data_IF_048121849004
#
_entry.id   IF_048121849004
#
_cell.length_a   1.000
_cell.length_b   1.000
_cell.length_c   1.000
_cell.angle_alpha   90.00
_cell.angle_beta   90.00
_cell.angle_gamma   90.00
#
_symmetry.space_group_name_H-M   'P 1'
#
loop_
_entity.id
_entity.type
_entity.pdbx_description
1 polymer ?
#
# COMPACT_ATOMS: atom_id res chain seq x y z
N UNK A 1 -11.74 -10.63 -22.36
CA UNK A 1 -10.91 -9.60 -21.33
C UNK A 1 -10.41 -10.28 -19.45
N UNK A 2 -9.37 -10.77 -19.65
CA UNK A 2 -9.26 -11.21 -18.70
C UNK A 2 -9.26 -10.71 -17.15
N UNK A 3 -9.81 -10.89 -15.98
CA UNK A 3 -9.60 -10.44 -14.85
C UNK A 3 -8.60 -10.49 -14.33
N UNK A 4 -8.01 -9.29 -14.18
CA UNK A 4 -6.52 -8.68 -13.45
C UNK A 4 -6.68 -8.64 -11.70
N UNK A 5 -7.39 -10.03 -11.49
CA UNK A 5 -7.64 -9.76 -9.56
C UNK A 5 -6.80 -10.07 -8.91
N UNK A 6 -6.01 -9.20 -7.79
CA UNK A 6 -5.31 -9.00 -6.85
C UNK A 6 -5.34 -9.51 -5.57
N UNK A 7 -4.77 -9.95 -4.88
CA UNK A 7 -4.76 -9.78 -2.96
C UNK A 7 -4.31 -8.64 -2.48
N UNK A 8 -5.02 -7.95 -1.76
CA UNK A 8 -4.87 -7.00 -0.47
C UNK A 8 -5.27 -7.36 1.32
N UNK A 9 -4.35 -6.79 1.72
CA UNK A 9 -4.99 -6.67 3.50
C UNK A 9 -5.95 -5.51 3.61
N UNK A 10 -6.48 -5.39 4.13
CA UNK A 10 -7.58 -4.54 4.66
C UNK A 10 -6.99 -4.06 5.86
N UNK A 11 -6.72 -2.67 6.62
CA UNK A 11 -6.84 -2.30 7.42
C UNK A 11 -8.33 -2.34 8.43
N UNK A 12 -8.49 -3.01 9.10
CA UNK A 12 -9.65 -2.66 9.64
C UNK A 12 -9.82 -2.25 11.40
N UNK A 13 -10.54 -0.86 11.59
CA UNK A 13 -10.54 -0.66 13.04
C UNK A 13 -11.28 -1.46 13.99
N UNK A 14 -11.04 -1.57 15.38
CA UNK A 14 -11.19 -2.42 15.96
C UNK A 14 -12.83 -3.22 15.95
N UNK A 15 -13.44 -2.14 15.53
CA UNK A 15 -14.74 -2.47 15.82
C UNK A 15 -15.70 -3.06 14.96
N UNK A 16 -14.78 -3.17 13.83
CA UNK A 16 -15.80 -3.96 12.62
C UNK A 16 -15.01 -5.09 12.28
N UNK A 17 -14.38 -5.89 13.13
CA UNK A 17 -14.06 -7.02 12.69
C UNK A 17 -14.58 -8.26 12.84
N UNK A 18 -15.12 -8.99 12.76
CA UNK A 18 -15.90 -10.09 13.57
C UNK A 18 -14.85 -11.41 13.99
N UNK A 19 -13.55 -11.22 13.88
CA UNK A 19 -12.52 -12.03 14.05
C UNK A 19 -11.52 -11.39 14.43
N UNK A 20 -11.04 -11.19 16.22
CA UNK A 20 -9.80 -10.47 16.53
C UNK A 20 -8.39 -10.97 15.40
N UNK A 21 -7.74 -10.00 14.73
CA UNK A 21 -6.41 -9.94 14.91
C UNK A 21 -6.35 -10.14 13.29
N UNK A 22 -7.46 -10.82 12.82
CA UNK A 22 -7.20 -11.28 11.16
C UNK A 22 -7.99 -10.29 10.50
N UNK A 23 -6.64 -9.21 9.68
CA UNK A 23 -7.08 -8.11 8.63
C UNK A 23 -7.61 -8.81 7.22
N UNK A 24 -8.50 -8.31 7.56
CA UNK A 24 -9.73 -8.86 6.02
C UNK A 24 -8.57 -8.81 4.98
N UNK A 25 -8.37 -9.84 4.19
CA UNK A 25 -7.95 -10.29 2.76
C UNK A 25 -9.25 -9.59 1.89
N UNK A 26 -8.87 -8.97 1.18
CA UNK A 26 -9.70 -8.43 -0.58
C UNK A 26 -9.21 -8.88 -1.53
N UNK A 27 -9.91 -9.54 -2.37
CA UNK A 27 -9.78 -9.75 -3.91
C UNK A 27 -10.19 -8.64 -5.09
N UNK A 28 -9.35 -7.85 -5.07
CA UNK A 28 -9.79 -6.26 -5.88
C UNK A 28 -9.60 -6.23 -7.43
N UNK A 29 -10.20 -6.47 -8.25
CA UNK A 29 -9.90 -6.19 -9.85
C UNK A 29 -8.92 -4.81 -10.13
N UNK A 30 -7.53 -5.18 -10.21
CA UNK A 30 -6.74 -3.60 -10.91
C UNK A 30 -7.45 -2.94 -12.35
N UNK A 31 -8.14 -3.18 -12.69
CA UNK A 31 -9.08 -2.33 -13.81
C UNK A 31 -10.21 -1.68 -13.16
N UNK A 32 -10.32 -1.59 -12.24
CA UNK A 32 -10.72 -0.84 -10.99
C UNK A 32 -10.15 0.63 -10.16
N UNK A 33 -8.86 -0.06 -10.36
CA UNK A 33 -8.02 0.93 -9.38
C UNK A 33 -7.47 1.98 -9.64
N UNK A 34 -7.73 3.34 -9.18
CA UNK A 34 -7.82 4.58 -9.30
C UNK A 34 -6.63 5.28 -8.51
N UNK A 35 -6.10 4.74 -7.48
CA UNK A 35 -4.98 5.49 -6.93
C UNK A 35 -4.40 3.89 -5.52
N UNK A 36 -3.53 4.40 -5.25
CA UNK A 36 -2.79 3.65 -4.09
C UNK A 36 -1.71 4.84 -3.41
N UNK A 37 -2.16 5.06 -2.39
CA UNK A 37 -0.74 5.72 -1.72
C UNK A 37 -0.15 5.72 -0.25
N UNK A 38 0.96 5.52 -0.30
CA UNK A 38 1.47 5.57 1.28
C UNK A 38 1.21 6.06 2.47
N UNK A 39 0.22 5.83 3.68
CA UNK A 39 0.15 6.47 4.62
C UNK A 39 1.00 5.94 5.71
N UNK A 40 0.52 6.61 7.19
CA UNK A 40 0.86 6.30 8.47
C UNK A 40 -0.46 6.20 9.11
N UNK A 41 -1.05 5.36 9.64
CA UNK A 41 -2.23 5.24 10.43
C UNK A 41 -1.73 4.89 11.81
N UNK A 42 -2.13 5.88 12.54
CA UNK A 42 -1.73 5.98 14.10
C UNK A 42 -3.36 4.90 14.74
N UNK A 43 -2.97 4.02 15.64
CA UNK A 43 -3.25 2.23 15.94
C UNK A 43 -2.79 2.95 17.70
N UNK A 44 -4.05 2.24 18.80
CA UNK A 44 -3.67 2.17 20.04
C UNK A 44 -2.23 1.38 20.06
N UNK A 45 -2.18 0.81 19.32
CA UNK A 45 -0.29 -0.25 19.10
C UNK A 45 0.79 0.82 18.90
N UNK A 46 0.56 2.06 18.29
CA UNK A 46 1.39 2.98 17.66
C UNK A 46 0.99 2.90 16.13
N UNK A 47 2.12 3.39 15.70
CA UNK A 47 1.94 4.03 14.20
C UNK A 47 2.37 2.71 13.03
N UNK A 48 0.94 2.63 12.06
CA UNK A 48 1.56 1.56 11.46
C UNK A 48 1.03 1.83 10.05
N UNK A 49 2.46 1.51 8.81
CA UNK A 49 2.46 2.09 7.74
C UNK A 49 1.47 1.04 6.86
N UNK A 50 0.76 2.07 5.99
CA UNK A 50 -0.37 1.10 5.71
C UNK A 50 -0.51 2.03 4.02
N UNK A 51 -1.49 1.14 3.07
CA UNK A 51 -2.07 2.01 1.59
C UNK A 51 -3.29 2.62 1.71
N UNK A 52 -3.90 3.99 1.57
CA UNK A 52 -4.95 4.62 0.81
C UNK A 52 -4.82 3.68 -0.57
N UNK A 53 -6.14 3.51 -0.77
CA UNK A 53 -6.58 2.51 -1.85
C UNK A 53 -7.64 3.03 -1.66
N UNK A 54 -8.26 3.75 -3.64
CA UNK A 54 -8.99 4.58 -4.11
C UNK A 54 -9.78 3.72 -5.31
N UNK A 55 -11.15 2.87 -5.12
CA UNK A 55 -11.53 2.23 -6.58
C UNK A 55 -12.59 3.37 -7.40
N UNK A 56 -12.77 2.99 -8.52
CA UNK A 56 -12.82 4.00 -9.63
C UNK A 56 -14.90 4.07 -9.33
N UNK A 57 -15.53 3.31 -8.71
CA UNK A 57 -16.65 2.90 -7.89
C UNK A 57 -16.79 4.21 -6.74
N UNK A 58 -16.03 4.97 -6.63
CA UNK A 58 -15.57 5.93 -5.48
C UNK A 58 -15.61 5.09 -3.96
N UNK A 59 -15.25 3.94 -4.28
CA UNK A 59 -14.85 3.43 -2.83
C UNK A 59 -13.79 3.35 -1.99
N UNK A 60 -13.31 3.50 -0.93
CA UNK A 60 -12.37 4.03 -0.33
C UNK A 60 -11.71 2.98 0.54
N UNK A 61 -10.19 2.25 0.58
CA UNK A 61 -9.91 1.78 1.71
C UNK A 61 -8.64 1.60 2.35
N UNK A 62 -8.04 1.28 3.30
CA UNK A 62 -6.87 1.02 4.17
C UNK A 62 -6.49 -0.38 3.95
N UNK A 63 -5.17 -0.32 3.60
CA UNK A 63 -4.44 -2.30 3.76
C UNK A 63 -3.22 -1.88 4.24
N UNK A 64 -2.88 -2.67 5.10
CA UNK A 64 -1.75 -2.94 5.58
C UNK A 64 -0.81 -3.83 4.32
N UNK A 65 -1.32 -4.34 3.64
CA UNK A 65 -0.76 -5.03 2.26
C UNK A 65 -1.50 -5.06 1.13
N UNK A 66 -0.48 -4.73 0.13
CA UNK A 66 -0.56 -4.68 -1.44
C UNK A 66 0.21 -5.86 -2.24
N UNK A 67 -0.40 -6.14 -3.17
CA UNK A 67 0.45 -6.44 -4.49
C UNK A 67 1.61 -6.17 -4.52
N UNK A 68 2.82 -7.19 -4.88
CA UNK A 68 3.81 -6.80 -4.92
C UNK A 68 4.41 -5.81 -5.93
N UNK A 69 3.89 -5.71 -7.09
CA UNK A 69 3.68 -5.16 -8.47
C UNK A 69 3.52 -3.68 -7.98
N UNK A 70 2.48 -3.33 -6.99
CA UNK A 70 1.98 -2.16 -6.69
C UNK A 70 2.94 -1.47 -5.98
N UNK A 71 4.07 -2.49 -5.09
CA UNK A 71 4.91 -1.96 -3.96
C UNK A 71 6.07 -1.56 -4.60
N UNK A 72 6.39 -2.29 -5.68
CA UNK A 72 7.46 -1.81 -6.68
C UNK A 72 7.60 -0.16 -7.28
N UNK A 73 5.84 -0.52 -8.25
CA UNK A 73 6.01 1.05 -8.65
C UNK A 73 6.24 1.90 -7.98
N UNK A 74 5.70 2.01 -6.41
CA UNK A 74 5.60 3.08 -5.27
C UNK A 74 6.70 3.40 -4.62
N UNK A 75 7.74 2.02 -4.56
CA UNK A 75 9.34 2.53 -4.66
C UNK A 75 10.09 3.37 -5.76
N UNK A 76 10.05 3.01 -6.66
CA UNK A 76 10.59 3.81 -7.91
C UNK A 76 9.74 5.25 -7.77
N UNK A 77 8.53 5.43 -7.94
CA UNK A 77 7.93 6.26 -7.44
C UNK A 77 8.69 7.97 -6.56
N UNK A 78 9.03 7.02 -5.53
CA UNK A 78 9.64 7.70 -4.51
C UNK A 78 11.20 8.07 -4.53
N UNK A 79 12.14 7.38 -5.36
CA UNK A 79 13.35 7.22 -5.75
C UNK A 79 13.52 8.30 -6.50
N UNK A 80 12.41 8.06 -7.86
CA UNK A 80 12.71 9.29 -8.88
C UNK A 80 12.36 10.79 -8.53
N UNK A 81 11.37 10.84 -7.49
CA UNK A 81 11.21 12.17 -6.81
C UNK A 81 12.47 12.38 -5.84
N UNK A 82 13.14 11.79 -5.24
CA UNK A 82 14.38 11.68 -4.63
C UNK A 82 15.44 12.44 -5.91
N UNK A 83 15.43 11.88 -6.93
CA UNK A 83 16.68 12.27 -7.87
C UNK A 83 16.52 13.20 -8.47
N UNK A 84 14.98 13.91 -8.56
CA UNK A 84 14.69 14.89 -9.28
C UNK A 84 14.64 16.36 -8.27
N UNK A 85 15.27 15.92 -7.10
CA UNK A 85 14.96 17.34 -6.23
C UNK A 85 16.74 17.14 -5.76
N UNK A 86 16.95 16.98 -6.27
CA UNK A 86 18.75 17.08 -6.37
C UNK A 86 19.98 16.58 -4.86
N UNK A 87 19.91 15.61 -4.97
CA UNK A 87 20.59 14.76 -4.29
C UNK A 87 21.27 13.49 -4.40
N UNK A 88 22.53 13.54 -4.86
CA UNK A 88 23.14 12.08 -5.24
C UNK A 88 23.40 11.64 -4.12
N UNK A 89 22.04 10.09 -3.91
CA UNK A 89 22.33 9.31 -2.52
C UNK A 89 23.81 8.35 -2.87
N UNK A 90 25.06 9.07 -2.12
CA UNK A 90 26.18 8.17 -1.94
C UNK A 90 25.70 6.84 -2.51
N UNK A 91 26.14 5.84 -3.20
CA UNK A 91 26.69 4.36 -3.15
C UNK A 91 27.56 4.53 -1.75
N UNK A 92 26.35 3.80 -0.84
CA UNK A 92 26.91 3.03 0.00
C UNK A 92 26.95 1.57 -0.45
N UNK A 93 27.62 0.74 -0.93
CA UNK A 93 28.01 -0.70 -0.99
C UNK A 93 28.22 -0.84 0.80
N UNK A 94 27.15 -1.76 1.35
CA UNK A 94 27.53 -2.28 2.54
C UNK A 94 27.60 -3.78 2.58
N UNK A 95 28.82 -4.38 1.81
CA UNK A 95 29.57 -5.76 1.91
C UNK A 95 31.14 -5.39 1.81
N UNK A 96 31.27 -5.52 3.01
CA UNK A 96 33.21 -5.76 3.91
C UNK A 96 34.07 -4.99 3.12
#
# INVERSE_FOLDING_TARGET
MIANIKKFKLLQDKEDSLVEGLGVTMLINLAHLVSVKPINVATQAGVVQAYWIRLSNGKKYKATEIPEELSELLKNDVMNFAQLNGSEIDSINDVH
#
